data_IF_573300898251
#
_entry.id   IF_573300898251
#
_cell.length_a   1.000
_cell.length_b   1.000
_cell.length_c   1.000
_cell.angle_alpha   90.00
_cell.angle_beta   90.00
_cell.angle_gamma   90.00
#
_symmetry.space_group_name_H-M   'P 1'
#
loop_
_entity.id
_entity.type
_entity.pdbx_description
1 polymer ?
#
# COMPACT_ATOMS: atom_id res chain seq x y z
N UNK A 1 -4.79 21.59 30.78
CA UNK A 1 -5.32 22.11 29.34
C UNK A 1 -4.17 22.17 28.42
N UNK A 2 -3.52 23.35 28.03
CA UNK A 2 -2.64 23.20 27.23
C UNK A 2 -1.36 22.26 26.77
N UNK A 3 -1.39 21.07 27.59
CA UNK A 3 -0.53 19.98 27.16
C UNK A 3 -1.07 18.93 26.42
N UNK A 4 -2.38 19.33 26.79
CA UNK A 4 -3.40 18.01 25.84
C UNK A 4 -3.70 18.50 24.49
N UNK A 5 -3.59 20.31 24.51
CA UNK A 5 -3.49 20.99 23.19
C UNK A 5 -1.95 21.12 22.27
N UNK A 6 -1.30 20.66 23.02
CA UNK A 6 0.08 20.48 22.43
C UNK A 6 0.24 19.03 21.96
N UNK A 7 0.26 18.47 22.50
CA UNK A 7 0.10 16.88 22.22
C UNK A 7 -0.66 17.01 20.87
N UNK A 8 -1.47 17.25 21.12
CA UNK A 8 -2.48 16.57 19.85
C UNK A 8 -2.05 17.57 18.81
N UNK A 9 -1.62 18.40 19.05
CA UNK A 9 -1.15 19.39 17.58
C UNK A 9 0.49 18.12 17.24
N UNK A 10 1.32 17.67 18.63
CA UNK A 10 1.93 16.82 17.88
C UNK A 10 1.87 15.90 17.21
N UNK A 11 1.26 14.91 17.80
CA UNK A 11 0.37 13.55 17.28
C UNK A 11 -0.20 14.22 15.94
N UNK A 12 -0.82 15.58 15.15
CA UNK A 12 -1.23 15.51 14.37
C UNK A 12 0.06 15.75 13.61
N UNK A 13 1.04 16.28 13.68
CA UNK A 13 2.26 16.33 12.68
C UNK A 13 2.75 15.10 12.78
N UNK A 14 3.12 14.32 14.05
CA UNK A 14 3.45 13.13 13.58
C UNK A 14 2.89 12.43 12.74
N UNK A 15 1.96 12.46 12.78
CA UNK A 15 0.58 11.20 11.80
C UNK A 15 0.65 11.99 10.27
N UNK A 16 1.42 12.91 9.90
CA UNK A 16 1.50 13.08 8.43
C UNK A 16 2.33 11.84 8.11
N UNK A 17 2.03 11.81 6.42
CA UNK A 17 2.51 10.41 5.77
C UNK A 17 3.70 10.64 5.56
N UNK A 18 4.56 9.35 6.01
CA UNK A 18 6.76 9.77 5.83
C UNK A 18 6.79 8.95 5.30
N UNK A 19 7.14 8.55 4.45
CA UNK A 19 7.62 7.59 2.68
C UNK A 19 8.83 7.00 3.60
N UNK A 20 9.45 7.84 4.82
CA UNK A 20 10.80 6.78 5.15
C UNK A 20 10.20 5.87 6.17
N UNK A 21 9.15 6.42 7.14
CA UNK A 21 8.29 5.38 8.09
C UNK A 21 7.35 4.05 6.91
N UNK A 22 7.38 4.74 5.84
CA UNK A 22 6.38 3.82 5.34
C UNK A 22 7.43 2.69 4.81
N UNK A 23 8.51 2.95 4.31
CA UNK A 23 9.24 2.40 3.59
C UNK A 23 10.38 1.45 4.43
N UNK A 24 10.14 1.87 6.13
CA UNK A 24 10.38 0.84 6.90
C UNK A 24 9.37 -0.57 7.73
N UNK A 25 7.75 -0.19 7.14
CA UNK A 25 6.91 -0.50 7.34
C UNK A 25 7.03 -1.67 6.04
N UNK A 26 7.20 -1.43 5.18
CA UNK A 26 7.19 -2.25 3.89
C UNK A 26 8.04 -3.21 4.10
N UNK A 27 9.88 -3.16 4.36
CA UNK A 27 10.57 -4.08 4.48
C UNK A 27 9.74 -4.90 5.45
N UNK A 28 9.19 -4.78 6.32
CA UNK A 28 9.21 -5.22 7.90
C UNK A 28 7.68 -6.52 7.46
N UNK A 29 6.66 -5.60 6.32
CA UNK A 29 5.38 -6.37 6.57
C UNK A 29 5.12 -6.85 4.85
N UNK A 30 5.81 -6.43 4.31
CA UNK A 30 5.28 -6.44 2.79
C UNK A 30 6.53 -7.78 1.97
N UNK A 31 7.55 -7.62 2.17
CA UNK A 31 8.89 -7.69 1.23
C UNK A 31 8.95 -9.65 1.68
N UNK A 32 8.12 -10.09 2.37
CA UNK A 32 8.45 -11.77 2.11
C UNK A 32 7.47 -11.65 1.22
N UNK A 33 6.90 -11.73 0.71
CA UNK A 33 6.04 -11.41 -0.60
C UNK A 33 5.67 -10.75 -2.10
N UNK A 34 6.74 -9.58 -1.75
CA UNK A 34 6.55 -8.35 -2.63
C UNK A 34 8.07 -7.42 -2.48
N UNK A 35 8.61 -6.93 -3.64
CA UNK A 35 9.70 -6.33 -4.04
C UNK A 35 9.20 -5.09 -4.92
N UNK A 36 9.80 -3.92 -5.00
CA UNK A 36 9.79 -2.78 -5.89
C UNK A 36 9.70 -3.21 -7.08
N UNK A 37 11.02 -3.96 -7.48
CA UNK A 37 11.35 -4.52 -8.59
C UNK A 37 11.45 -5.79 -9.41
N UNK A 38 10.83 -6.89 -8.25
CA UNK A 38 10.42 -8.08 -8.86
C UNK A 38 9.68 -8.60 -8.39
N UNK A 39 9.00 -9.69 -9.05
CA UNK A 39 7.86 -10.58 -8.69
C UNK A 39 7.68 -11.46 -7.93
N UNK A 40 7.28 -11.98 -6.84
CA UNK A 40 7.42 -12.95 -6.10
C UNK A 40 6.29 -13.78 -5.68
N UNK A 41 6.05 -13.68 -4.66
CA UNK A 41 4.82 -13.94 -4.62
C UNK A 41 3.42 -13.08 -4.37
N UNK A 42 3.63 -12.31 -4.27
CA UNK A 42 2.90 -10.74 -4.65
C UNK A 42 4.07 -10.45 -6.36
N UNK A 43 3.15 -9.43 -6.84
CA UNK A 43 3.55 -8.68 -7.72
C UNK A 43 4.41 -7.57 -7.20
N UNK A 44 5.32 -7.33 -8.53
CA UNK A 44 6.05 -6.15 -8.10
C UNK A 44 5.29 -4.62 -8.02
N UNK A 45 6.18 -3.33 -7.34
CA UNK A 45 5.56 -2.48 -6.58
C UNK A 45 5.52 -1.21 -7.34
N UNK A 46 6.68 -1.13 -7.96
CA UNK A 46 7.51 -0.22 -8.38
C UNK A 46 6.18 0.22 -9.60
N UNK A 47 5.81 1.31 -9.47
CA UNK A 47 4.78 2.15 -10.21
C UNK A 47 2.84 1.67 -10.12
N UNK A 48 3.04 1.20 -8.70
CA UNK A 48 1.57 0.60 -8.53
C UNK A 48 0.88 1.56 -8.43
N UNK A 49 1.24 2.91 -7.91
CA UNK A 49 0.13 3.95 -7.62
C UNK A 49 0.13 4.52 -8.67
N UNK A 50 -1.25 4.63 -9.59
CA UNK A 50 -1.75 4.81 -10.59
C UNK A 50 -2.06 3.56 -11.48
N UNK A 51 -1.76 2.47 -11.26
CA UNK A 51 -1.15 1.07 -12.19
C UNK A 51 -2.96 0.65 -11.94
N UNK A 52 -3.35 0.19 -13.26
CA UNK A 52 -4.89 -0.65 -13.00
C UNK A 52 -4.58 -1.78 -12.60
N UNK A 53 -5.14 -2.23 -11.39
CA UNK A 53 -5.11 -3.48 -10.68
C UNK A 53 -5.07 -5.10 -11.47
N UNK A 54 -4.14 -5.55 -11.11
CA UNK A 54 -3.92 -6.98 -11.75
C UNK A 54 -3.20 -7.18 -12.98
N UNK A 55 -2.41 -6.26 -13.16
CA UNK A 55 -1.41 -5.47 -14.44
C UNK A 55 -0.17 -5.44 -14.40
N UNK A 56 0.39 -6.00 -13.14
CA UNK A 56 1.91 -6.14 -12.87
C UNK A 56 2.49 -6.96 -13.98
N UNK A 57 3.53 -6.37 -14.76
CA UNK A 57 4.09 -7.33 -16.10
C UNK A 57 4.89 -8.12 -15.42
N UNK A 58 4.71 -9.57 -16.32
CA UNK A 58 4.85 -10.92 -15.94
C UNK A 58 4.47 -11.05 -14.62
N UNK A 59 3.86 -11.05 -13.57
CA UNK A 59 3.12 -11.50 -12.55
C UNK A 59 2.01 -12.21 -13.40
N UNK A 60 2.07 -13.64 -13.17
CA UNK A 60 1.23 -14.13 -13.07
C UNK A 60 0.45 -15.10 -12.31
N UNK A 61 0.37 -14.43 -10.90
CA UNK A 61 -0.20 -15.23 -9.80
C UNK A 61 -1.62 -14.71 -9.21
N UNK A 62 -2.15 -13.38 -9.88
CA UNK A 62 -3.54 -12.57 -9.74
C UNK A 62 -4.35 -13.48 -9.59
N UNK A 63 -4.92 -13.10 -8.33
CA UNK A 63 -6.70 -13.80 -8.26
C UNK A 63 -7.71 -13.20 -9.50
N UNK A 64 -7.89 -13.99 -9.87
CA UNK A 64 -9.16 -14.02 -10.73
C UNK A 64 -10.06 -12.47 -10.31
N UNK A 65 -10.36 -12.52 -9.19
CA UNK A 65 -11.11 -11.08 -8.54
C UNK A 65 -10.10 -9.97 -8.73
N UNK A 66 -9.52 -9.93 -8.44
CA UNK A 66 -8.36 -9.03 -8.76
C UNK A 66 -8.29 -8.40 -9.76
N UNK A 67 -8.02 -9.45 -10.73
CA UNK A 67 -7.98 -8.99 -12.60
C UNK A 67 -9.48 -8.65 -12.49
N UNK A 68 -11.01 -8.70 -12.59
CA UNK A 68 -11.53 -8.20 -12.85
C UNK A 68 -11.92 -7.07 -12.16
N UNK A 69 -11.49 -6.60 -11.41
CA UNK A 69 -12.26 -5.68 -10.13
C UNK A 69 -12.14 -3.99 -10.94
N UNK A 70 -11.33 -3.67 -11.90
CA UNK A 70 -10.99 -2.81 -12.82
C UNK A 70 -10.55 -1.48 -12.04
N UNK A 71 -10.06 -1.68 -10.64
CA UNK A 71 -9.64 -0.78 -9.88
C UNK A 71 -8.56 -0.22 -10.43
N UNK A 72 -8.22 1.51 -10.30
CA UNK A 72 -6.84 1.64 -10.76
C UNK A 72 -6.34 2.28 -9.45
N UNK A 73 -5.10 2.19 -8.92
CA UNK A 73 -4.92 2.37 -7.82
C UNK A 73 -4.52 3.20 -7.17
N UNK A 74 -5.14 3.97 -6.49
CA UNK A 74 -4.92 5.54 -5.63
C UNK A 74 -5.04 5.17 -4.51
N UNK A 75 -4.64 6.62 -3.55
CA UNK A 75 -4.60 6.86 -2.24
C UNK A 75 -5.89 6.27 -1.44
N UNK A 76 -7.25 6.56 -1.82
CA UNK A 76 -7.87 6.02 -1.31
C UNK A 76 -8.55 4.38 -1.33
N UNK A 77 -8.31 3.97 -2.35
CA UNK A 77 -8.40 1.99 -2.77
C UNK A 77 -7.56 1.70 -2.25
N UNK A 78 -6.10 2.27 -2.13
CA UNK A 78 -4.98 1.64 -1.58
C UNK A 78 -5.23 1.53 -0.22
N UNK A 79 -5.58 2.31 0.44
CA UNK A 79 -6.24 2.56 2.34
C UNK A 79 -6.96 1.38 2.29
N UNK A 80 -7.92 1.61 1.64
CA UNK A 80 -9.20 0.01 1.84
C UNK A 80 -8.19 -1.30 1.53
N UNK A 81 -7.91 -1.17 0.90
CA UNK A 81 -7.17 -2.59 0.26
C UNK A 81 -6.04 -2.85 1.56
N UNK A 82 -5.65 -2.25 1.80
CA UNK A 82 -4.48 -2.38 3.04
C UNK A 82 -5.18 -2.95 4.21
N UNK A 83 -6.23 -1.96 4.59
CA UNK A 83 -7.43 -1.96 5.56
C UNK A 83 -8.11 -3.45 5.74
N UNK A 84 -8.56 -3.94 4.56
CA UNK A 84 -8.91 -5.05 4.62
C UNK A 84 -9.06 -5.77 2.82
N UNK A 85 -8.09 -6.44 2.72
CA UNK A 85 -8.41 -6.71 0.57
C UNK A 85 -9.35 -7.44 0.55
N UNK A 86 -9.93 -8.70 1.67
CA UNK A 86 -11.37 -9.26 1.04
C UNK A 86 -11.99 -8.03 0.57
N UNK A 87 -12.36 -7.18 1.83
CA UNK A 87 -13.42 -6.43 1.47
C UNK A 87 -13.92 -5.66 1.01
N UNK A 88 -12.31 -5.33 -0.01
CA UNK A 88 -12.22 -4.58 -0.83
C UNK A 88 -12.57 -5.36 -2.42
N UNK A 89 -12.15 -6.28 -2.48
CA UNK A 89 -11.93 -7.57 -3.78
C UNK A 89 -12.78 -8.62 -3.19
N UNK A 90 -13.46 -9.08 -2.81
CA UNK A 90 -14.11 -10.47 -2.56
C UNK A 90 -13.08 -11.76 -3.58
N UNK A 91 -12.69 -12.38 -2.67
CA UNK A 91 -12.00 -13.30 -3.20
C UNK A 91 -10.65 -12.95 -3.55
N UNK A 92 -9.50 -11.87 -3.39
CA UNK A 92 -8.58 -11.05 -3.50
C UNK A 92 -7.50 -12.95 -3.33
N UNK A 93 -6.26 -12.54 -3.24
CA UNK A 93 -5.11 -13.64 -2.54
C UNK A 93 -4.47 -13.32 -1.51
N UNK A 94 -4.10 -11.98 -1.47
CA UNK A 94 -3.40 -11.43 -0.43
C UNK A 94 -3.91 -11.41 1.19
N UNK A 95 -3.22 -12.43 1.66
CA UNK A 95 -3.64 -12.26 3.49
C UNK A 95 -3.00 -10.96 4.54
N UNK A 96 -2.51 -10.26 4.02
CA UNK A 96 -2.38 -9.55 4.76
C UNK A 96 -3.03 -8.07 4.80
N UNK A 97 -3.21 -7.85 6.60
CA UNK A 97 -3.82 -6.83 6.16
C UNK A 97 -2.87 -5.35 7.60
N UNK A 98 -2.82 -3.98 7.41
CA UNK A 98 -2.41 -3.12 8.26
C UNK A 98 -3.52 -2.59 8.95
N UNK A 99 -3.78 -2.88 10.23
CA UNK A 99 -4.87 -2.06 11.43
C UNK A 99 -4.83 -0.83 11.52
N UNK A 100 -3.80 -0.05 11.07
CA UNK A 100 -3.18 1.09 11.95
C UNK A 100 -3.01 2.24 10.51
N UNK A 101 -3.71 3.10 10.39
CA UNK A 101 -4.39 3.99 9.25
C UNK A 101 -2.77 5.24 9.11
N UNK A 102 -2.15 5.45 10.53
CA UNK A 102 -1.10 5.96 10.16
C UNK A 102 -0.27 5.18 9.61
N UNK A 103 0.03 3.79 9.66
CA UNK A 103 0.63 2.61 8.79
C UNK A 103 0.16 3.18 7.57
N UNK A 104 -1.11 2.64 7.20
CA UNK A 104 -1.29 2.39 5.85
C UNK A 104 -0.81 3.50 4.87
N UNK A 105 -1.10 4.70 5.74
CA UNK A 105 -0.75 5.98 5.21
C UNK A 105 0.99 6.65 5.00
N UNK A 106 1.78 5.90 5.74
CA UNK A 106 3.24 5.74 5.53
C UNK A 106 3.44 4.73 4.59
N UNK A 107 2.70 3.52 4.25
CA UNK A 107 3.26 2.77 3.17
C UNK A 107 2.42 3.04 2.04
N UNK A 108 1.61 4.05 2.21
CA UNK A 108 1.07 4.42 0.34
C UNK A 108 1.96 5.72 0.12
N UNK A 109 2.67 6.40 1.41
CA UNK A 109 3.49 7.32 0.70
C UNK A 109 4.69 7.14 0.30
N UNK A 110 4.91 5.46 0.56
CA UNK A 110 6.03 5.27 -0.09
C UNK A 110 6.16 4.34 -1.00
N UNK A 111 4.89 4.17 -1.41
CA UNK A 111 4.68 3.52 -2.85
C UNK A 111 4.77 4.41 -3.64
N UNK A 112 3.68 5.59 -3.26
CA UNK A 112 4.12 6.59 -4.08
C UNK A 112 5.46 6.98 -4.58
N UNK A 113 6.37 7.14 -3.77
CA UNK A 113 7.66 6.99 -4.78
C UNK A 113 8.37 6.10 -5.63
N UNK A 114 7.65 4.95 -5.91
CA UNK A 114 8.18 3.88 -6.92
C UNK A 114 7.67 4.20 -7.93
N UNK A 115 8.13 5.21 -8.40
CA UNK A 115 7.82 5.73 -9.86
C UNK A 115 8.04 4.77 -10.70
N UNK A 116 7.35 4.83 -11.83
CA UNK A 116 8.23 3.82 -13.04
C UNK A 116 9.14 4.38 -13.62
N UNK A 117 10.06 3.33 -13.54
CA UNK A 117 11.58 3.43 -13.84
C UNK A 117 11.65 4.37 -15.30
N UNK A 118 11.04 3.63 -16.06
CA UNK A 118 10.85 4.23 -17.04
C UNK A 118 10.46 5.69 -17.29
N UNK A 119 9.67 6.01 -16.76
CA UNK A 119 9.25 7.72 -16.71
C UNK A 119 10.23 8.61 -16.10
#
# INVERSE_FOLDING_TARGET
MDNNFALLAAQAAAAAPDPARGQAIYQARCTACHSPDFNGVGPAHRGVFGRLAGTAKGYAGYSAALKKSGLRWNEANLDRWLADPETLVPGQAMGISLADAGERADVIAFLKTLANAKD
#
